data_IF_772799796034
#
_entry.id   IF_772799796034
#
_cell.length_a   1.000
_cell.length_b   1.000
_cell.length_c   1.000
_cell.angle_alpha   90.00
_cell.angle_beta   90.00
_cell.angle_gamma   90.00
#
_symmetry.space_group_name_H-M   'P 1'
#
loop_
_entity.id
_entity.type
_entity.pdbx_description
1 polymer ?
#
# COMPACT_ATOMS: atom_id res chain seq x y z
N UNK A 1 8.91 3.73 -13.14
CA UNK A 1 8.92 2.54 -13.85
C UNK A 1 7.12 2.62 -14.32
N UNK A 2 7.11 2.35 -15.79
CA UNK A 2 5.73 2.14 -16.46
C UNK A 2 4.97 1.09 -16.17
N UNK A 3 3.50 1.20 -16.34
CA UNK A 3 2.90 0.28 -15.82
C UNK A 3 3.35 -1.00 -16.57
N UNK A 4 3.89 -1.10 -17.73
CA UNK A 4 4.03 -2.14 -18.14
C UNK A 4 5.24 -3.06 -17.64
N UNK A 5 6.12 -2.81 -17.61
CA UNK A 5 7.33 -2.89 -16.35
C UNK A 5 7.24 -3.24 -15.25
N UNK A 6 6.16 -2.27 -14.54
CA UNK A 6 5.57 -2.65 -13.26
C UNK A 6 4.92 -4.07 -12.91
N UNK A 7 3.55 -4.46 -14.06
CA UNK A 7 3.48 -5.71 -14.66
C UNK A 7 4.05 -6.25 -14.84
N UNK A 8 4.97 -6.75 -15.50
CA UNK A 8 6.06 -7.66 -15.89
C UNK A 8 6.92 -7.42 -14.90
N UNK A 9 6.90 -7.13 -14.10
CA UNK A 9 8.37 -7.29 -12.69
C UNK A 9 7.18 -8.02 -11.98
N UNK A 10 6.40 -7.56 -11.21
CA UNK A 10 5.89 -8.09 -10.03
C UNK A 10 4.10 -8.98 -10.24
N UNK A 11 3.69 -9.35 -10.98
CA UNK A 11 2.82 -9.78 -11.35
C UNK A 11 2.95 -11.53 -10.90
N UNK A 12 4.15 -12.17 -11.26
CA UNK A 12 4.69 -13.24 -10.63
C UNK A 12 4.28 -13.57 -9.02
N UNK A 13 4.32 -12.35 -8.52
CA UNK A 13 4.51 -12.56 -6.81
C UNK A 13 3.10 -12.03 -6.74
N UNK A 14 1.98 -11.41 -7.23
CA UNK A 14 1.01 -11.22 -7.02
C UNK A 14 -0.31 -12.36 -7.55
N UNK A 15 0.58 -13.36 -8.37
CA UNK A 15 -0.49 -14.93 -8.64
C UNK A 15 -0.42 -15.44 -7.66
N UNK A 16 1.00 -15.23 -6.83
CA UNK A 16 1.62 -16.51 -5.05
C UNK A 16 0.21 -16.11 -4.23
N UNK A 17 0.34 -14.68 -4.85
CA UNK A 17 -0.94 -14.27 -3.55
C UNK A 17 -1.69 -14.49 -3.51
N UNK A 18 -2.66 -14.43 -4.71
CA UNK A 18 -3.82 -15.01 -4.99
C UNK A 18 -4.37 -16.29 -4.76
N UNK A 19 -3.16 -17.07 -5.27
CA UNK A 19 -3.57 -18.60 -5.15
C UNK A 19 -3.57 -18.76 -3.83
N UNK A 20 -2.75 -18.10 -2.52
CA UNK A 20 -3.21 -17.99 -1.89
C UNK A 20 -4.38 -17.88 -0.91
N UNK A 21 -4.86 -16.57 -1.35
CA UNK A 21 -6.08 -15.69 -0.49
C UNK A 21 -7.25 -15.52 -1.33
N UNK A 22 -7.01 -16.14 -2.68
CA UNK A 22 -8.50 -15.63 -3.72
C UNK A 22 -8.42 -14.08 -4.05
N UNK A 23 -7.84 -13.20 -3.45
CA UNK A 23 -7.67 -11.84 -3.97
C UNK A 23 -7.22 -11.90 -5.33
N UNK A 24 -8.14 -10.93 -6.39
CA UNK A 24 -7.46 -10.85 -7.55
C UNK A 24 -6.10 -10.61 -7.77
N UNK A 25 -5.37 -11.07 -7.90
CA UNK A 25 -3.78 -10.36 -8.44
C UNK A 25 -4.21 -8.82 -8.91
N UNK A 26 -5.05 -8.20 -9.66
CA UNK A 26 -5.53 -7.00 -10.43
C UNK A 26 -5.82 -5.91 -9.35
N UNK A 27 -6.64 -6.48 -8.81
CA UNK A 27 -6.77 -5.55 -7.38
C UNK A 27 -4.77 -5.30 -6.40
N UNK A 28 -4.24 -6.32 -6.25
CA UNK A 28 -3.13 -6.17 -5.33
C UNK A 28 -2.26 -5.32 -6.18
N UNK A 29 -1.67 -5.83 -7.50
CA UNK A 29 -1.02 -4.76 -8.24
C UNK A 29 -1.53 -3.36 -8.25
N UNK A 30 -2.93 -3.01 -8.24
CA UNK A 30 -3.01 -1.78 -8.72
C UNK A 30 -3.37 -1.30 -7.17
N UNK A 31 -3.62 -1.93 -5.88
CA UNK A 31 -3.50 -0.72 -4.75
C UNK A 31 -1.89 -0.59 -4.64
N UNK A 32 -1.09 -2.21 -4.47
CA UNK A 32 0.48 -1.45 -4.92
C UNK A 32 0.78 -0.52 -5.31
N UNK A 33 0.92 -0.12 -6.67
CA UNK A 33 0.92 0.67 -7.59
C UNK A 33 0.46 2.30 -7.39
N UNK A 34 -0.94 2.34 -6.72
CA UNK A 34 -1.10 3.69 -6.28
C UNK A 34 -0.65 4.03 -4.83
N UNK A 35 -0.11 3.02 -4.11
CA UNK A 35 0.23 3.92 -3.08
C UNK A 35 1.90 3.61 -2.72
N UNK A 36 2.80 3.53 -4.18
CA UNK A 36 3.85 3.41 -4.29
C UNK A 36 4.39 4.86 -5.64
N UNK A 37 3.38 4.86 -6.45
CA UNK A 37 3.37 5.44 -7.45
C UNK A 37 4.28 4.81 -8.74
N UNK A 38 3.37 3.60 -8.69
CA UNK A 38 4.10 2.64 -9.37
C UNK A 38 5.68 1.88 -9.81
N UNK A 39 5.41 1.90 -7.96
CA UNK A 39 6.93 1.79 -7.53
C UNK A 39 8.50 2.55 -7.82
N UNK A 40 7.59 3.73 -7.51
CA UNK A 40 8.83 4.90 -7.93
C UNK A 40 10.03 5.43 -6.03
N UNK A 41 8.96 4.32 -5.09
CA UNK A 41 9.74 4.09 -3.73
C UNK A 41 9.56 2.96 -3.21
N UNK A 42 10.06 2.08 -2.92
CA UNK A 42 9.82 0.46 -2.74
C UNK A 42 10.99 0.09 -2.13
N UNK A 43 11.19 1.00 -0.55
CA UNK A 43 11.97 0.23 0.51
C UNK A 43 12.19 -1.40 0.60
N UNK A 44 13.06 -1.93 0.09
CA UNK A 44 13.08 -3.21 0.88
C UNK A 44 11.89 -3.52 0.64
N UNK A 45 11.28 -4.34 -0.72
CA UNK A 45 10.37 -5.08 -0.92
C UNK A 45 8.67 -4.57 -0.47
N UNK A 46 8.94 -3.59 0.70
CA UNK A 46 7.23 -3.07 1.51
C UNK A 46 6.63 -2.37 0.02
N UNK A 47 5.91 -3.00 -0.52
CA UNK A 47 5.02 -2.47 -1.95
C UNK A 47 4.04 -2.12 -1.68
N UNK A 48 3.58 -1.38 0.23
CA UNK A 48 2.45 -0.61 0.31
C UNK A 48 2.94 0.34 1.23
N UNK A 49 4.03 0.94 1.61
CA UNK A 49 4.60 1.93 2.86
C UNK A 49 4.37 1.50 3.97
N UNK A 50 4.21 0.17 4.22
CA UNK A 50 3.58 -0.05 5.35
C UNK A 50 4.66 -0.19 6.83
N UNK A 51 4.45 0.74 7.66
CA UNK A 51 5.04 1.51 8.81
C UNK A 51 5.14 -0.12 9.49
N UNK A 52 6.21 -0.28 10.61
CA UNK A 52 6.35 -0.73 11.50
C UNK A 52 6.43 -0.54 12.96
N UNK A 53 5.28 -1.44 13.37
CA UNK A 53 4.87 -1.40 14.77
C UNK A 53 5.93 -1.49 15.24
N UNK A 54 5.59 -0.37 17.12
CA UNK A 54 6.23 -1.08 17.88
C UNK A 54 6.24 -2.62 18.44
N UNK A 55 7.33 -2.78 18.54
CA UNK A 55 7.82 -4.16 18.89
C UNK A 55 8.91 -5.07 17.86
N UNK A 56 8.39 -4.73 16.58
CA UNK A 56 8.52 -5.50 15.47
C UNK A 56 10.14 -5.54 15.38
N UNK A 57 10.63 -6.79 14.86
CA UNK A 57 11.79 -7.07 15.76
C UNK A 57 12.82 -6.22 14.33
N UNK A 58 14.44 -6.13 14.80
CA UNK A 58 15.08 -5.12 14.40
C UNK A 58 15.42 -5.76 12.43
N UNK A 59 14.97 -6.78 12.36
CA UNK A 59 15.49 -7.72 10.95
C UNK A 59 14.64 -7.80 10.25
N UNK A 60 13.08 -7.46 10.63
CA UNK A 60 12.12 -7.09 9.83
C UNK A 60 11.53 -5.61 9.96
N UNK A 61 12.67 -4.52 10.08
CA UNK A 61 11.89 -3.21 10.11
C UNK A 61 13.36 -2.43 9.48
N UNK A 62 13.18 -1.24 8.58
CA UNK A 62 14.17 -0.73 8.05
C UNK A 62 13.66 1.09 8.19
N UNK A 63 14.77 1.80 8.57
CA UNK A 63 14.76 3.54 8.68
C UNK A 63 14.86 3.72 7.69
N UNK A 64 13.76 4.97 7.04
CA UNK A 64 13.53 5.15 5.90
C UNK A 64 13.21 6.74 5.86
N UNK A 65 13.62 7.49 4.89
CA UNK A 65 13.23 8.79 5.05
C UNK A 65 11.87 9.35 4.13
N UNK A 66 10.80 9.90 4.81
CA UNK A 66 9.87 10.29 4.11
C UNK A 66 9.31 11.90 5.05
N UNK A 67 8.33 12.17 4.09
CA UNK A 67 7.70 13.24 4.22
C UNK A 67 6.44 13.04 4.75
N UNK A 68 5.98 13.90 5.82
CA UNK A 68 4.92 14.07 6.54
C UNK A 68 4.23 15.55 6.76
N UNK A 69 2.79 15.25 6.70
CA UNK A 69 2.15 16.98 6.58
C UNK A 69 1.31 16.55 8.08
N UNK A 70 1.46 16.84 8.93
CA UNK A 70 0.44 17.16 9.88
C UNK A 70 0.22 18.71 10.65
N UNK A 71 -0.62 18.54 11.46
CA UNK A 71 -1.48 19.58 12.29
C UNK A 71 -0.60 20.47 13.10
N UNK A 72 0.31 19.97 13.61
CA UNK A 72 1.37 21.08 14.50
C UNK A 72 3.13 20.30 14.42
N UNK A 73 3.89 20.79 15.16
CA UNK A 73 4.73 20.56 15.07
C UNK A 73 5.83 20.20 16.17
N UNK A 74 4.65 19.28 17.15
CA UNK A 74 4.77 18.47 18.41
C UNK A 74 5.31 17.13 18.32
N UNK A 75 4.85 16.41 16.65
CA UNK A 75 4.87 15.13 16.55
C UNK A 75 6.43 14.70 17.22
N UNK A 76 6.94 13.47 17.11
CA UNK A 76 7.54 12.45 17.51
C UNK A 76 7.90 11.75 16.47
N UNK A 77 9.19 11.42 15.78
CA UNK A 77 10.12 10.54 14.85
C UNK A 77 11.14 10.26 15.08
N UNK A 78 11.57 9.14 15.03
CA UNK A 78 13.14 8.58 15.21
C UNK A 78 14.55 9.25 14.90
N UNK A 79 14.05 10.21 13.63
CA UNK A 79 14.84 11.15 13.49
C UNK A 79 13.83 12.48 12.61
N UNK A 80 14.76 13.57 13.06
CA UNK A 80 13.20 14.50 12.63
C UNK A 80 14.29 15.70 11.87
N UNK A 81 14.55 15.35 10.36
CA UNK A 81 15.71 16.36 9.53
C UNK A 81 14.78 17.68 9.95
N UNK A 82 13.91 18.18 9.57
CA UNK A 82 13.37 19.33 9.29
C UNK A 82 11.57 19.00 9.67
N UNK A 83 11.19 20.47 9.98
CA UNK A 83 10.33 20.81 10.11
C UNK A 83 9.51 22.50 9.66
N UNK A 84 8.77 22.62 8.35
CA UNK A 84 8.32 23.49 7.89
C UNK A 84 7.19 24.24 7.86
N UNK A 85 6.85 25.31 8.44
CA UNK A 85 5.33 25.70 8.77
C UNK A 85 5.27 26.52 7.34
N UNK A 86 3.89 25.26 6.41
CA UNK A 86 3.46 25.19 5.28
C UNK A 86 1.99 26.61 5.31
N UNK A 87 2.20 27.20 3.90
CA UNK A 87 0.89 28.99 3.88
C UNK A 87 -0.49 28.06 4.40
N UNK A 88 -0.93 26.46 4.29
CA UNK A 88 -2.15 26.30 4.91
C UNK A 88 -1.60 26.26 6.66
N UNK A 89 -0.91 26.60 7.01
CA UNK A 89 -1.11 26.14 8.96
C UNK A 89 -0.98 25.15 8.66
N UNK A 90 -0.34 24.17 8.23
CA UNK A 90 0.16 22.68 8.45
C UNK A 90 1.75 22.53 8.43
N UNK A 91 2.40 21.52 8.75
CA UNK A 91 3.68 21.62 8.87
C UNK A 91 4.02 20.44 8.19
N UNK A 92 5.24 20.84 7.27
CA UNK A 92 6.01 19.53 6.42
C UNK A 92 7.19 19.08 7.04
N UNK A 93 7.09 17.58 7.66
CA UNK A 93 7.93 17.34 8.37
C UNK A 93 8.73 16.46 7.20
N UNK A 94 10.33 16.61 7.33
CA UNK A 94 10.97 15.26 6.54
C UNK A 94 11.78 14.93 7.89
N UNK A 95 11.36 13.69 7.72
CA UNK A 95 11.90 12.46 8.84
C UNK A 95 12.33 11.58 8.80
N UNK A 96 12.92 10.24 9.69
CA UNK A 96 13.41 9.09 9.02
C UNK A 96 12.49 8.33 10.02
N UNK A 97 11.69 7.53 9.57
CA UNK A 97 10.47 6.33 9.94
C UNK A 97 10.73 5.09 10.09
N UNK A 98 10.28 4.41 11.00
CA UNK A 98 10.36 2.90 10.68
C UNK A 98 9.31 2.19 10.04
N UNK A 99 9.93 1.49 8.90
CA UNK A 99 9.14 0.86 8.03
C UNK A 99 9.09 -1.02 7.97
N UNK A 100 8.29 -1.13 7.73
CA UNK A 100 8.35 -2.94 7.51
C UNK A 100 9.36 -3.18 6.60
N UNK A 101 10.21 -4.33 6.81
CA UNK A 101 10.73 -4.74 5.59
C UNK A 101 10.25 -6.42 5.34
N UNK A 102 10.18 -6.76 3.96
CA UNK A 102 10.25 -8.20 3.81
C UNK A 102 11.21 -9.09 2.52
N UNK A 103 11.29 -10.06 3.18
CA UNK A 103 12.10 -10.92 1.80
C UNK A 103 12.07 -11.03 0.51
N UNK A 104 10.84 -10.44 0.01
CA UNK A 104 10.38 -10.86 -1.06
C UNK A 104 8.82 -9.99 -1.78
N UNK A 105 9.05 -9.47 -2.73
CA UNK A 105 7.54 -8.63 -2.80
C UNK A 105 6.08 -9.18 -2.83
N UNK A 106 6.40 -10.64 -2.91
CA UNK A 106 5.10 -11.89 -2.57
C UNK A 106 4.95 -11.53 -0.96
N UNK A 107 5.36 -11.87 -0.34
CA UNK A 107 5.76 -11.68 1.08
C UNK A 107 5.11 -10.29 1.35
N UNK A 108 5.30 -8.85 1.33
CA UNK A 108 4.94 -8.17 1.30
C UNK A 108 3.18 -8.12 0.93
N UNK A 109 2.70 -8.69 -0.27
CA UNK A 109 1.49 -8.76 -1.21
C UNK A 109 0.97 -9.66 0.02
N UNK A 110 1.05 -10.84 0.59
CA UNK A 110 0.36 -11.51 1.05
C UNK A 110 -0.06 -10.76 2.76
N UNK A 111 1.03 -10.36 3.54
CA UNK A 111 0.92 -9.93 4.75
C UNK A 111 -0.26 -8.62 4.54
N UNK A 112 -0.23 -7.72 3.29
CA UNK A 112 -1.27 -6.82 2.90
C UNK A 112 -2.72 -7.70 3.16
N UNK A 113 -2.67 -8.46 2.20
CA UNK A 113 -3.58 -9.50 1.52
C UNK A 113 -4.52 -9.88 2.73
N UNK A 114 -3.73 -10.51 3.98
CA UNK A 114 -4.11 -10.94 5.38
C UNK A 114 -4.82 -9.97 5.99
N UNK A 115 -4.30 -8.29 5.71
CA UNK A 115 -5.20 -7.46 6.48
C UNK A 115 -6.73 -7.41 6.23
N UNK A 116 -7.07 -7.99 4.98
CA UNK A 116 -8.40 -8.42 4.39
C UNK A 116 -8.94 -9.46 4.56
N UNK A 117 -8.29 -10.89 5.25
CA UNK A 117 -8.78 -11.59 4.87
C UNK A 117 -8.79 -12.23 6.78
N UNK A 118 -8.35 -11.30 7.71
CA UNK A 118 -8.76 -11.46 9.22
C UNK A 118 -9.34 -10.18 9.34
N UNK A 119 -9.65 -9.48 9.03
CA UNK A 119 -10.33 -8.24 9.69
C UNK A 119 -11.97 -8.33 8.82
N UNK A 120 -12.91 -8.35 10.40
CA UNK A 120 -14.35 -8.87 10.16
C UNK A 120 -15.06 -7.26 8.81
N UNK A 121 -14.24 -6.91 9.34
CA UNK A 121 -14.32 -5.30 9.28
C UNK A 121 -14.92 -5.64 7.08
N UNK A 122 -13.68 -6.18 6.59
CA UNK A 122 -13.97 -6.48 5.25
C UNK A 122 -14.35 -8.13 4.92
N UNK A 123 -15.84 -8.95 5.65
CA UNK A 123 -16.12 -9.87 5.61
C UNK A 123 -16.81 -10.10 4.26
N UNK A 124 -17.75 -8.85 3.89
CA UNK A 124 -18.47 -8.85 3.17
C UNK A 124 -17.60 -9.04 1.21
N UNK A 125 -16.19 -7.74 1.02
CA UNK A 125 -15.46 -7.68 0.69
C UNK A 125 -15.34 -9.29 -0.26
N UNK A 126 -14.55 -9.75 1.04
CA UNK A 126 -14.34 -11.35 0.95
C UNK A 126 -15.48 -11.94 -0.35
N UNK A 127 -16.29 -11.83 -0.58
CA UNK A 127 -17.36 -12.64 -1.30
C UNK A 127 -16.86 -12.11 -2.70
N UNK A 128 -16.91 -11.22 -2.78
CA UNK A 128 -16.12 -10.94 -4.40
C UNK A 128 -14.27 -10.56 -4.30
N UNK A 129 -13.98 -11.43 -3.92
CA UNK A 129 -12.52 -11.15 -3.56
C UNK A 129 -11.98 -11.27 -5.25
N UNK A 130 -12.50 -12.33 -5.81
CA UNK A 130 -12.17 -12.60 -7.11
C UNK A 130 -12.41 -11.38 -8.21
N UNK A 131 -12.66 -10.75 -8.12
CA UNK A 131 -13.16 -9.86 -8.82
C UNK A 131 -12.96 -8.13 -8.54
N UNK A 132 -11.88 -7.72 -9.09
CA UNK A 132 -11.08 -6.38 -8.53
C UNK A 132 -12.15 -5.40 -8.65
N UNK A 133 -12.71 -5.14 -9.49
CA UNK A 133 -13.98 -3.88 -9.55
C UNK A 133 -14.67 -3.85 -8.41
N UNK A 134 -15.47 -4.86 -8.46
CA UNK A 134 -16.38 -4.95 -6.97
C UNK A 134 -15.80 -5.66 -5.78
N UNK A 135 -14.61 -6.05 -5.76
CA UNK A 135 -13.66 -5.83 -4.29
C UNK A 135 -13.07 -4.66 -3.86
N UNK A 136 -12.75 -3.51 -5.23
CA UNK A 136 -12.21 -2.63 -4.43
C UNK A 136 -13.81 -1.25 -3.91
N UNK A 137 -14.96 -1.38 -4.34
CA UNK A 137 -15.94 -0.88 -4.19
C UNK A 137 -16.35 -1.49 -2.64
N UNK A 138 -16.46 -2.71 -2.28
CA UNK A 138 -16.58 -2.96 -0.99
C UNK A 138 -15.60 -2.61 0.09
N UNK A 139 -14.10 -3.01 -0.61
CA UNK A 139 -12.87 -2.57 0.44
C UNK A 139 -13.49 -0.91 0.77
N UNK A 140 -13.56 0.04 -0.14
CA UNK A 140 -13.65 1.08 -0.34
C UNK A 140 -15.09 1.30 0.76
N UNK A 141 -15.98 0.95 0.79
CA UNK A 141 -17.55 0.84 1.64
C UNK A 141 -16.74 0.26 2.63
N UNK A 142 -16.26 -0.46 3.26
CA UNK A 142 -15.44 -1.19 4.73
C UNK A 142 -14.86 0.08 5.25
N UNK A 143 -14.45 1.36 4.48
CA UNK A 143 -13.62 2.23 5.13
C UNK A 143 -11.60 1.89 5.20
N UNK A 144 -11.36 1.60 4.10
CA UNK A 144 -10.37 1.25 4.05
C UNK A 144 -9.28 2.73 3.77
N UNK A 145 -10.25 3.67 3.00
CA UNK A 145 -9.74 4.97 3.09
C UNK A 145 -10.20 5.71 3.16
N UNK A 146 -10.41 7.18 3.50
CA UNK A 146 -11.01 7.99 4.25
C UNK A 146 -11.48 9.17 2.58
N UNK A 147 -10.75 9.22 1.67
CA UNK A 147 -11.44 9.45 0.29
C UNK A 147 -12.02 9.20 -0.12
N UNK A 148 -13.42 10.27 -0.62
CA UNK A 148 -14.67 9.46 -1.28
C UNK A 148 -14.50 8.90 -2.50
N UNK A 149 -13.41 9.34 -3.43
CA UNK A 149 -13.12 9.13 -4.46
C UNK A 149 -12.22 7.93 -4.89
N UNK A 150 -11.70 7.04 -3.78
CA UNK A 150 -10.66 6.27 -3.60
C UNK A 150 -11.39 5.06 -4.33
N UNK A 151 -12.49 4.38 -4.08
CA UNK A 151 -12.61 3.15 -5.13
C UNK A 151 -12.55 3.48 -6.79
N UNK A 152 -13.24 5.12 -7.14
CA UNK A 152 -12.88 4.83 -8.65
C UNK A 152 -11.30 5.15 -8.87
N UNK A 153 -10.45 6.00 -7.84
CA UNK A 153 -9.22 6.16 -8.51
C UNK A 153 -8.65 4.37 -8.56
N UNK A 154 -8.72 3.84 -8.01
CA UNK A 154 -8.32 2.45 -7.88
C UNK A 154 -8.87 1.71 -9.02
N UNK A 155 -10.14 1.69 -9.22
CA UNK A 155 -10.55 0.98 -10.74
C UNK A 155 -9.76 1.47 -11.73
N UNK A 156 -9.78 3.12 -11.97
CA UNK A 156 -8.72 3.05 -12.72
C UNK A 156 -7.24 3.01 -13.11
N UNK A 157 -6.84 2.09 -12.08
CA UNK A 157 -5.40 1.58 -12.08
C UNK A 157 -5.96 0.18 -12.56
N UNK A 158 -6.81 -0.44 -11.82
CA UNK A 158 -7.09 -1.38 -11.90
C UNK A 158 -6.94 -1.75 -13.99
N UNK A 159 -8.41 -0.99 -14.15
CA UNK A 159 -8.15 -0.77 -15.91
C UNK A 159 -6.47 -0.75 -16.70
N UNK A 160 -6.01 -0.27 -16.22
CA UNK A 160 -4.43 -0.04 -16.83
C UNK A 160 -3.59 -1.05 -16.70
N UNK A 161 -3.71 -1.87 -15.21
CA UNK A 161 -2.96 -2.67 -14.88
C UNK A 161 -3.70 -4.02 -15.81
N UNK A 162 -4.90 -4.27 -16.01
CA UNK A 162 -5.45 -5.12 -16.89
C UNK A 162 -4.98 -5.11 -18.56
N UNK A 163 -5.42 -4.11 -18.86
CA UNK A 163 -4.53 -3.37 -20.06
C UNK A 163 -2.95 -4.02 -19.86
N UNK A 164 -2.31 -4.12 -19.54
CA UNK A 164 -0.99 -4.48 -19.22
C UNK A 164 -0.86 -6.49 -18.70
N UNK A 165 -2.03 -6.50 -18.66
CA UNK A 165 -1.64 -7.77 -18.13
C UNK A 165 -1.75 -9.53 -19.07
N UNK A 166 -0.81 -9.26 -20.49
CA UNK A 166 -0.66 -9.91 -21.19
C UNK A 166 -0.31 -10.78 -21.37
#
# INVERSE_FOLDING_TARGET
MTPKDFVKKYKPYALETERKTGISHLFILAQSALETGWAKSIPDNNMFGVKAKAGTPTEKRQLVQTTEILANDKAKFPVIISIEKRPDGRFKYIVKDWFRKYDSPEESFTDHANLFMNNKRYAKALLVRSDPYKFAEEVAKAGYATEPTYAERLKGVIRTIEKNDK
#
